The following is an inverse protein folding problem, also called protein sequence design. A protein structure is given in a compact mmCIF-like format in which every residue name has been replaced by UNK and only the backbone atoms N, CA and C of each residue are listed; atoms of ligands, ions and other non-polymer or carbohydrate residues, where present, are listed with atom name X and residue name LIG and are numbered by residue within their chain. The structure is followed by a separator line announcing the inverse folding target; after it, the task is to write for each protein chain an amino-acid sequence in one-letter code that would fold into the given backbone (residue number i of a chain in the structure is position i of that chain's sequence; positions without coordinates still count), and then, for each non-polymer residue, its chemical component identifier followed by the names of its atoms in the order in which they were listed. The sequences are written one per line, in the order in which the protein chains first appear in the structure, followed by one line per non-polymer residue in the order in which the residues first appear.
data_IF_336053257231
#
_entry.id   IF_336053257231
#
_cell.length_a   1.000
_cell.length_b   1.000
_cell.length_c   1.000
_cell.angle_alpha   90.00
_cell.angle_beta   90.00
_cell.angle_gamma   90.00
#
_symmetry.space_group_name_H-M   'P 1'
#
loop_
_entity.id
_entity.type
_entity.pdbx_description
1 polymer ?
#
# COMPACT_ATOMS: atom_id res chain seq x y z
N UNK A 1 15.23 7.93 45.07
CA UNK A 1 15.71 7.50 43.98
C UNK A 1 14.93 6.10 43.53
N UNK A 2 14.78 5.53 44.49
CA UNK A 2 13.88 4.03 44.98
C UNK A 2 12.49 4.25 44.87
N UNK A 3 11.69 5.05 45.27
CA UNK A 3 10.43 5.52 45.19
C UNK A 3 9.81 5.78 43.34
N UNK A 4 11.05 6.61 42.94
CA UNK A 4 10.45 6.69 41.49
C UNK A 4 10.48 5.67 40.25
N UNK A 5 11.93 4.63 40.81
CA UNK A 5 11.97 3.56 40.11
C UNK A 5 10.80 2.48 40.36
N UNK A 6 9.98 2.16 41.74
CA UNK A 6 9.08 1.66 41.84
C UNK A 6 7.95 2.22 40.88
N UNK A 7 7.63 3.59 40.94
CA UNK A 7 6.69 4.19 40.66
C UNK A 7 6.40 3.86 38.95
N UNK A 8 7.48 4.04 38.46
CA UNK A 8 7.80 3.78 37.21
C UNK A 8 7.93 2.79 36.65
N UNK A 9 8.02 1.48 37.09
CA UNK A 9 8.05 0.21 36.87
C UNK A 9 6.65 -0.10 37.30
N UNK A 10 5.34 0.29 38.22
CA UNK A 10 4.17 -0.32 38.10
C UNK A 10 3.26 0.67 37.25
N UNK A 11 4.14 1.98 36.34
CA UNK A 11 2.83 2.28 35.56
C UNK A 11 3.78 1.87 34.09
N UNK A 12 4.75 0.89 34.35
CA UNK A 12 4.80 0.08 32.65
C UNK A 12 4.19 -1.18 33.12
N UNK A 13 4.06 -2.00 33.94
CA UNK A 13 3.47 -2.88 34.13
C UNK A 13 1.92 -2.63 34.14
N UNK A 14 1.44 -1.81 34.42
CA UNK A 14 -0.16 -1.60 34.20
C UNK A 14 -0.27 -1.33 32.87
N UNK A 15 0.80 -0.23 32.14
CA UNK A 15 0.84 0.08 30.81
C UNK A 15 0.91 -1.19 29.81
N UNK A 16 1.97 -2.47 30.30
CA UNK A 16 1.58 -3.83 29.51
C UNK A 16 0.36 -4.61 29.59
N UNK A 17 -0.09 -4.53 30.90
CA UNK A 17 -1.22 -5.06 31.05
C UNK A 17 -2.36 -4.59 30.30
N UNK A 18 -2.39 -3.51 30.63
CA UNK A 18 -3.17 -2.71 29.53
C UNK A 18 -3.18 -2.84 27.88
N UNK A 19 -1.85 -2.77 27.41
CA UNK A 19 -1.71 -3.08 26.16
C UNK A 19 -2.09 -4.09 25.88
N UNK A 20 -1.64 -5.61 26.90
CA UNK A 20 -1.92 -6.54 26.64
C UNK A 20 -3.20 -7.28 26.49
N UNK A 21 -4.36 -6.64 27.05
CA UNK A 21 -5.88 -7.21 27.27
C UNK A 21 -6.45 -6.06 25.69
N UNK A 22 -6.18 -4.85 25.48
CA UNK A 22 -6.50 -4.26 24.56
C UNK A 22 -6.03 -4.93 22.74
N UNK A 23 -4.90 -5.47 22.96
CA UNK A 23 -3.88 -5.90 21.79
C UNK A 23 -4.53 -7.48 22.06
N UNK A 24 -4.26 -7.84 22.79
CA UNK A 24 -4.98 -9.15 23.04
C UNK A 24 -6.72 -9.39 22.53
N UNK A 25 -7.51 -8.49 22.65
CA UNK A 25 -9.07 -8.29 22.42
C UNK A 25 -8.99 -7.59 20.98
N UNK A 26 -8.18 -6.89 19.95
CA UNK A 26 -8.04 -6.51 18.94
C UNK A 26 -7.76 -7.65 18.36
N UNK A 27 -6.39 -9.02 18.67
CA UNK A 27 -6.08 -10.15 17.71
C UNK A 27 -7.38 -11.12 18.41
N UNK A 28 -8.32 -11.25 19.44
CA UNK A 28 -9.19 -12.27 19.40
C UNK A 28 -10.47 -11.98 18.04
N UNK A 29 -10.88 -10.73 18.43
CA UNK A 29 -11.50 -10.18 16.75
C UNK A 29 -11.31 -10.16 15.53
N UNK A 30 -9.91 -10.04 14.98
CA UNK A 30 -9.98 -10.29 13.67
C UNK A 30 -7.90 -9.90 13.80
N UNK A 31 -7.21 -10.95 13.56
CA UNK A 31 -5.70 -10.99 13.35
C UNK A 31 -5.83 -9.75 12.64
N UNK A 32 -6.18 -9.82 11.18
CA UNK A 32 -6.25 -9.12 10.35
C UNK A 32 -6.20 -7.38 10.46
N UNK A 33 -6.72 -6.87 11.36
CA UNK A 33 -7.28 -5.64 12.32
C UNK A 33 -5.78 -5.31 12.54
N UNK A 34 -5.57 -6.44 14.00
CA UNK A 34 -4.31 -5.93 14.30
C UNK A 34 -2.79 -6.20 13.07
N UNK A 35 -2.74 -6.73 12.95
CA UNK A 35 -1.69 -6.63 11.47
C UNK A 35 -1.83 -5.67 11.04
N UNK A 36 -2.63 -4.60 10.31
CA UNK A 36 -3.17 -3.37 10.09
C UNK A 36 -2.42 -2.57 10.66
N UNK A 37 -3.01 -2.67 12.09
CA UNK A 37 -2.30 -2.03 13.10
C UNK A 37 -1.16 -2.09 13.55
N UNK A 38 -0.44 -2.64 13.41
CA UNK A 38 1.29 -3.22 13.50
C UNK A 38 1.68 -2.52 12.18
N UNK A 39 1.36 -2.60 11.27
CA UNK A 39 1.68 -1.97 9.76
C UNK A 39 1.67 0.05 9.96
N UNK A 40 0.25 0.23 10.33
CA UNK A 40 0.26 0.92 10.52
C UNK A 40 1.41 2.21 11.51
N UNK A 41 1.21 1.63 12.76
CA UNK A 41 2.59 1.61 14.07
C UNK A 41 3.52 1.92 13.10
N UNK A 42 3.89 1.04 12.39
CA UNK A 42 5.11 0.97 11.04
C UNK A 42 5.42 2.22 10.79
N UNK A 43 4.63 2.72 9.93
CA UNK A 43 4.24 3.79 9.16
C UNK A 43 4.67 4.99 10.08
N UNK A 44 3.48 5.28 11.04
CA UNK A 44 4.38 6.34 11.69
C UNK A 44 5.54 6.13 12.43
N UNK A 45 6.18 5.12 12.93
CA UNK A 45 7.30 5.39 13.02
C UNK A 45 8.39 5.28 12.09
N UNK A 46 8.23 5.18 11.08
CA UNK A 46 9.09 5.22 9.77
C UNK A 46 9.64 6.53 9.36
N UNK A 47 7.48 7.83 10.05
CA UNK A 47 7.53 9.58 9.71
C UNK A 47 8.23 9.76 10.49
N UNK A 48 8.06 9.11 11.78
CA UNK A 48 8.64 9.86 12.96
C UNK A 48 10.31 10.15 12.92
N UNK A 49 10.98 8.92 12.16
CA UNK A 49 12.19 8.63 12.71
C UNK A 49 12.59 9.59 11.42
N UNK A 50 12.17 9.54 10.12
CA UNK A 50 12.25 10.22 8.85
C UNK A 50 12.72 12.07 9.43
N UNK A 51 12.02 12.57 10.71
CA UNK A 51 12.03 13.55 10.81
C UNK A 51 13.11 14.05 11.73
N UNK A 52 13.30 12.96 12.85
CA UNK A 52 13.84 13.42 14.05
C UNK A 52 15.13 12.47 14.10
N UNK A 53 15.69 11.63 13.23
CA UNK A 53 16.49 10.61 13.63
C UNK A 53 17.66 11.22 12.74
N UNK A 54 17.35 11.54 11.63
CA UNK A 54 18.68 12.55 11.18
C UNK A 54 19.69 12.84 12.04
N UNK A 55 20.05 14.17 13.01
CA UNK A 55 21.05 14.12 14.22
C UNK A 55 21.49 12.93 14.93
N UNK A 56 20.61 12.01 14.99
CA UNK A 56 21.24 10.95 15.67
C UNK A 56 22.10 10.34 14.79
N UNK A 57 21.62 9.70 13.56
CA UNK A 57 22.18 9.13 12.57
C UNK A 57 23.94 9.73 12.37
N UNK A 58 23.87 10.46 12.35
CA UNK A 58 24.86 11.48 11.66
C UNK A 58 26.15 11.38 13.03
N UNK A 59 25.80 10.93 13.86
CA UNK A 59 26.50 10.79 15.28
C UNK A 59 27.13 9.70 15.21
N UNK A 60 26.26 8.51 14.54
CA UNK A 60 26.42 6.90 14.79
C UNK A 60 27.89 6.68 13.75
N UNK A 61 29.12 6.34 14.24
CA UNK A 61 30.18 6.35 13.45
C UNK A 61 30.39 5.33 12.19
N UNK A 62 30.13 3.96 12.36
CA UNK A 62 29.32 3.27 11.21
C UNK A 62 28.10 3.25 10.63
N UNK A 63 27.72 4.33 10.39
CA UNK A 63 26.41 4.76 9.67
C UNK A 63 27.04 5.72 8.75
N UNK A 64 28.01 6.86 9.43
CA UNK A 64 28.70 7.71 9.13
C UNK A 64 30.07 7.69 8.61
N UNK A 65 30.19 6.75 7.87
CA UNK A 65 31.61 6.40 7.27
C UNK A 65 32.17 7.26 6.39
N UNK A 66 31.56 7.78 5.76
CA UNK A 66 31.77 9.00 4.92
C UNK A 66 33.08 9.89 4.50
N UNK A 67 34.47 9.79 3.63
CA UNK A 67 34.86 10.93 3.52
C UNK A 67 34.59 12.55 3.97
N UNK A 68 33.06 12.70 2.89
CA UNK A 68 32.46 14.09 3.28
C UNK A 68 31.16 13.43 3.74
N UNK A 69 30.56 13.60 4.84
CA UNK A 69 29.10 13.65 5.46
C UNK A 69 28.45 14.17 4.55
N UNK A 70 27.50 13.32 3.94
CA UNK A 70 25.95 13.44 3.13
C UNK A 70 24.94 14.66 3.77
N UNK A 71 24.19 14.98 2.70
CA UNK A 71 23.03 15.96 3.15
C UNK A 71 22.17 15.04 3.94
N UNK A 72 21.17 15.88 4.79
CA UNK A 72 20.74 15.85 6.00
C UNK A 72 19.36 14.34 4.83
N UNK A 73 18.85 14.82 3.86
CA UNK A 73 17.81 14.43 3.22
C UNK A 73 18.49 12.69 2.94
N UNK A 74 19.72 12.49 3.04
CA UNK A 74 20.03 10.78 3.03
C UNK A 74 19.98 9.78 4.35
N UNK A 75 20.52 11.03 5.22
CA UNK A 75 19.90 9.87 6.73
C UNK A 75 18.31 10.26 6.74
N UNK A 76 17.26 10.83 6.46
CA UNK A 76 16.44 11.12 6.35
C UNK A 76 15.74 10.06 5.77
N UNK A 77 16.13 9.61 4.31
CA UNK A 77 15.70 9.02 3.65
C UNK A 77 16.50 7.25 3.90
N UNK A 78 17.93 7.01 4.78
CA UNK A 78 18.25 5.57 5.24
C UNK A 78 17.56 5.16 6.44
N UNK A 79 17.20 6.29 7.49
CA UNK A 79 15.93 5.81 8.44
C UNK A 79 14.70 5.06 8.18
N UNK A 80 13.95 5.86 6.89
CA UNK A 80 12.81 4.93 6.48
C UNK A 80 12.97 3.94 5.74
N UNK A 81 14.16 3.61 5.27
CA UNK A 81 14.39 2.38 4.55
C UNK A 81 14.87 0.94 5.48
N UNK A 82 15.87 1.64 6.37
CA UNK A 82 16.22 0.54 7.44
C UNK A 82 14.63 -0.13 8.49
N UNK A 83 13.74 1.19 8.93
CA UNK A 83 12.72 1.01 9.65
C UNK A 83 11.43 -0.17 8.82
N UNK A 84 11.49 0.08 7.48
CA UNK A 84 10.83 -0.66 6.03
C UNK A 84 11.43 -2.15 5.85
N UNK A 85 12.80 -2.40 5.84
CA UNK A 85 13.93 -3.48 5.54
C UNK A 85 13.15 -4.51 6.98
N UNK A 86 13.27 -3.98 8.27
CA UNK A 86 12.70 -4.39 9.64
C UNK A 86 11.40 -4.65 9.28
N UNK A 87 10.30 -3.93 9.35
CA UNK A 87 9.00 -4.77 8.36
C UNK A 87 8.86 -5.95 7.45
N UNK A 88 9.74 -5.66 6.50
CA UNK A 88 10.01 -6.81 4.83
C UNK A 88 10.37 -7.80 5.25
N UNK A 89 11.10 -7.96 6.69
CA UNK A 89 11.87 -8.98 6.91
C UNK A 89 10.80 -9.72 8.37
N UNK A 90 10.05 -8.85 8.98
CA UNK A 90 9.35 -9.64 9.69
C UNK A 90 8.20 -10.04 9.22
N UNK A 91 7.55 -9.76 8.02
CA UNK A 91 6.12 -9.86 7.35
C UNK A 91 6.55 -11.22 6.52
N UNK A 92 7.66 -11.35 5.97
CA UNK A 92 8.33 -12.06 5.16
C UNK A 92 8.84 -13.26 6.06
N UNK A 93 9.47 -13.13 6.79
CA UNK A 93 9.47 -14.37 7.87
C UNK A 93 8.13 -15.10 8.46
N UNK A 94 7.21 -14.15 8.92
CA UNK A 94 5.53 -14.47 8.80
C UNK A 94 5.02 -15.27 7.73
N UNK A 95 5.27 -14.97 6.66
CA UNK A 95 5.00 -15.64 5.31
C UNK A 95 5.58 -17.03 5.27
N UNK A 96 6.51 -17.21 5.25
CA UNK A 96 7.15 -18.27 5.41
C UNK A 96 6.97 -19.15 6.57
N UNK A 97 6.77 -18.63 7.65
CA UNK A 97 6.19 -19.62 8.85
C UNK A 97 4.77 -20.39 8.49
N UNK A 98 4.07 -19.44 7.48
CA UNK A 98 2.44 -19.42 7.60
C UNK A 98 2.36 -20.28 5.91
N UNK A 99 3.28 -20.57 5.32
CA UNK A 99 3.42 -21.29 4.17
C UNK A 99 2.89 -22.71 4.69
N UNK A 100 1.74 -23.21 3.44
CA UNK A 100 1.18 -24.18 3.38
C UNK A 100 0.29 -25.01 4.47
N UNK A 101 -0.59 -23.45 5.40
CA UNK A 101 -1.43 -23.89 6.31
C UNK A 101 -2.68 -23.84 5.83
N UNK A 102 -3.54 -25.01 5.57
CA UNK A 102 -4.52 -25.32 5.13
C UNK A 102 -6.36 -25.11 6.11
N UNK A 103 -5.57 -25.63 7.35
CA UNK A 103 -6.73 -26.05 8.63
C UNK A 103 -6.33 -25.13 9.49
N UNK A 104 -7.41 -25.13 10.46
CA UNK A 104 -7.36 -23.83 11.49
C UNK A 104 -6.98 -25.14 12.89
N UNK A 105 -6.64 -26.50 12.46
CA UNK A 105 -6.17 -26.90 13.48
C UNK A 105 -4.58 -26.83 13.84
N UNK A 106 -4.30 -26.17 12.81
CA UNK A 106 -2.70 -26.52 12.70
C UNK A 106 -2.13 -25.52 13.64
N UNK A 107 -1.07 -25.92 14.64
CA UNK A 107 -0.44 -25.03 15.84
C UNK A 107 0.16 -23.56 15.34
N UNK A 108 0.40 -23.76 14.26
CA UNK A 108 0.83 -22.17 13.93
C UNK A 108 -0.57 -21.63 13.53
N UNK A 109 -1.60 -21.82 13.24
CA UNK A 109 -2.61 -20.87 13.05
C UNK A 109 -2.41 -19.93 14.89
N UNK A 110 -2.46 -20.72 16.24
CA UNK A 110 -2.19 -19.89 17.21
C UNK A 110 -1.07 -18.91 17.07
N UNK A 111 0.33 -18.95 16.49
CA UNK A 111 0.90 -17.98 15.88
C UNK A 111 0.22 -17.24 15.11
N UNK A 112 -0.82 -17.00 14.36
CA UNK A 112 -1.72 -16.14 13.41
C UNK A 112 -2.16 -15.39 14.41
N UNK A 113 -2.86 -15.97 15.41
CA UNK A 113 -4.07 -15.04 15.42
C UNK A 113 -3.78 -14.32 17.49
N UNK A 114 -2.74 -15.46 17.68
CA UNK A 114 -2.10 -14.74 19.34
C UNK A 114 -0.74 -14.49 19.24
N UNK A 115 -0.23 -14.50 20.46
CA UNK A 115 1.14 -13.81 20.90
C UNK A 115 1.38 -12.31 20.54
N UNK A 116 0.44 -11.62 20.66
CA UNK A 116 0.87 -10.07 19.66
C UNK A 116 2.02 -9.73 20.50
N UNK A 117 1.95 -9.60 21.69
CA UNK A 117 2.87 -9.01 22.77
C UNK A 117 4.72 -9.41 22.46
N UNK A 118 4.57 -10.58 21.83
CA UNK A 118 5.84 -11.18 21.55
C UNK A 118 5.95 -10.90 20.30
N UNK A 119 5.23 -11.01 18.93
CA UNK A 119 5.46 -10.07 18.09
C UNK A 119 5.28 -8.98 18.36
N UNK A 120 5.06 -8.01 18.96
CA UNK A 120 5.15 -6.31 18.68
C UNK A 120 6.77 -6.53 19.22
N UNK A 121 7.38 -7.38 19.96
CA UNK A 121 8.41 -7.08 20.33
C UNK A 121 9.51 -7.60 19.21
N UNK A 122 9.13 -8.56 19.22
CA UNK A 122 10.05 -9.47 18.04
C UNK A 122 10.16 -8.34 16.55
N UNK A 123 8.96 -7.64 16.25
CA UNK A 123 9.14 -6.23 15.13
C UNK A 123 9.99 -5.09 15.63
N UNK A 124 9.87 -4.68 17.26
CA UNK A 124 10.31 -3.89 17.67
C UNK A 124 12.17 -4.35 17.55
N UNK A 125 12.25 -5.22 18.16
CA UNK A 125 13.93 -6.23 18.45
C UNK A 125 14.01 -5.85 16.30
N UNK A 126 13.78 -6.81 15.84
CA UNK A 126 13.91 -6.76 14.27
C UNK A 126 14.38 -5.19 13.56
N UNK A 127 13.33 -4.38 13.70
CA UNK A 127 13.72 -2.43 13.13
C UNK A 127 15.14 -2.42 14.33
N UNK A 128 15.19 -2.58 14.88
CA UNK A 128 16.07 -2.05 15.82
C UNK A 128 17.37 -2.65 15.54
N UNK A 129 17.34 -3.85 15.23
CA UNK A 129 18.62 -4.65 14.50
C UNK A 129 19.27 -3.88 12.90
N UNK A 130 17.83 -3.54 12.26
CA UNK A 130 18.12 -2.71 11.18
C UNK A 130 19.24 -1.57 11.10
N UNK A 131 19.26 -0.63 12.22
CA UNK A 131 20.09 0.37 12.74
C UNK A 131 21.93 -0.28 12.70
N UNK A 132 21.73 -1.59 12.74
CA UNK A 132 23.39 -2.19 12.99
C UNK A 132 23.74 -2.75 11.18
N UNK A 133 22.56 -2.44 10.46
CA UNK A 133 23.11 -3.28 9.32
C UNK A 133 24.09 -1.68 8.38
N UNK A 134 24.80 -2.52 7.52
CA UNK A 134 25.59 -1.72 6.72
C UNK A 134 24.99 -1.01 5.41
N UNK A 135 25.46 0.29 4.78
CA UNK A 135 24.70 0.68 4.51
C UNK A 135 24.53 0.13 2.77
N UNK A 136 25.31 -0.83 2.77
CA UNK A 136 25.25 -1.04 0.98
C UNK A 136 24.33 -2.10 1.08
N UNK A 137 23.46 -3.00 2.18
CA UNK A 137 22.84 -3.70 2.55
C UNK A 137 21.29 -3.24 2.03
N UNK A 138 21.15 -1.95 2.86
CA UNK A 138 20.08 -1.13 2.65
C UNK A 138 19.97 0.13 1.25
N UNK A 139 21.06 0.10 0.84
CA UNK A 139 20.81 0.75 -0.65
C UNK A 139 20.68 -0.53 -1.51
N UNK A 140 21.03 -2.25 -1.12
CA UNK A 140 20.60 -2.91 -2.30
C UNK A 140 18.88 -3.07 -1.80
N UNK A 141 18.77 -3.14 -0.79
CA UNK A 141 17.46 -3.38 -0.33
C UNK A 141 16.54 -2.12 -1.07
N UNK A 142 16.79 -0.83 -0.95
CA UNK A 142 16.53 0.19 -2.01
C UNK A 142 16.20 -0.53 -3.18
N UNK A 143 17.29 -0.52 -3.68
CA UNK A 143 17.18 -1.07 -5.02
C UNK A 143 15.99 -2.03 -5.50
N UNK A 144 16.23 -3.04 -4.96
CA UNK A 144 15.03 -4.31 -4.93
C UNK A 144 12.99 -3.22 -4.45
N UNK A 145 13.18 -2.56 -3.67
CA UNK A 145 12.15 -2.29 -2.75
C UNK A 145 11.43 -1.20 -4.37
N UNK A 146 12.01 -0.62 -5.27
CA UNK A 146 11.50 0.06 -6.61
C UNK A 146 10.55 -1.32 -7.08
N UNK A 147 11.33 -2.68 -7.30
CA UNK A 147 10.49 -3.73 -8.23
C UNK A 147 9.71 -4.22 -7.18
N UNK A 148 9.56 -4.39 -6.04
CA UNK A 148 8.77 -5.49 -5.40
C UNK A 148 7.59 -4.12 -5.00
N UNK A 149 7.74 -3.12 -5.14
CA UNK A 149 7.00 -1.65 -5.05
C UNK A 149 5.42 -1.70 -5.59
N UNK A 150 6.62 -1.83 -7.81
CA UNK A 150 5.64 -2.30 -8.90
C UNK A 150 5.04 -3.36 -8.76
N UNK A 151 5.27 -5.00 -7.77
CA UNK A 151 4.49 -5.71 -7.87
C UNK A 151 3.73 -5.34 -6.57
N UNK A 152 3.39 -4.55 -5.59
CA UNK A 152 2.63 -4.45 -5.17
C UNK A 152 1.61 -3.93 -5.31
N UNK A 153 1.98 -2.34 -6.37
CA UNK A 153 0.90 -1.77 -6.96
C UNK A 153 0.05 -2.83 -7.77
N UNK A 154 0.36 -3.81 -8.14
CA UNK A 154 0.28 -4.76 -9.01
C UNK A 154 -0.94 -5.76 -8.03
N UNK A 155 -0.23 -6.16 -7.23
CA UNK A 155 -1.44 -6.79 -6.22
C UNK A 155 -2.41 -6.01 -5.30
N UNK A 156 -2.10 -4.93 -5.35
CA UNK A 156 -3.29 -3.72 -4.48
C UNK A 156 -4.25 -3.76 -5.77
N UNK A 157 -3.62 -3.52 -7.01
CA UNK A 157 -5.24 -3.61 -8.53
C UNK A 157 -6.48 -4.75 -8.16
N UNK A 158 -5.42 -5.85 -8.22
CA UNK A 158 -6.30 -7.31 -7.69
C UNK A 158 -7.38 -6.99 -7.00
N UNK A 159 -7.04 -6.55 -5.53
CA UNK A 159 -7.42 -6.06 -4.46
C UNK A 159 -8.19 -5.21 -4.74
N UNK A 160 -8.13 -3.82 -5.27
CA UNK A 160 -9.14 -3.12 -5.43
C UNK A 160 -10.19 -3.90 -6.34
N UNK A 161 -9.92 -4.13 -7.56
CA UNK A 161 -10.87 -5.17 -8.35
C UNK A 161 -12.39 -5.82 -7.51
N UNK A 162 -11.42 -6.82 -6.67
CA UNK A 162 -12.18 -7.49 -5.61
C UNK A 162 -13.13 -7.17 -4.44
N UNK A 163 -12.50 -6.05 -4.28
CA UNK A 163 -13.07 -5.10 -3.12
C UNK A 163 -14.50 -4.39 -3.96
N UNK A 164 -14.25 -3.72 -5.23
CA UNK A 164 -15.16 -3.06 -6.06
C UNK A 164 -16.46 -4.09 -6.38
N UNK A 165 -15.91 -5.11 -7.02
CA UNK A 165 -16.96 -6.25 -7.49
C UNK A 165 -17.70 -6.79 -6.28
N UNK A 166 -16.97 -7.07 -5.19
CA UNK A 166 -18.02 -7.62 -4.03
C UNK A 166 -18.52 -6.47 -3.54
N UNK A 167 -18.47 -5.30 -3.35
CA UNK A 167 -18.83 -3.69 -3.07
C UNK A 167 -20.18 -4.16 -3.82
N UNK A 168 -20.41 -4.24 -4.92
CA UNK A 168 -21.44 -4.43 -6.19
C UNK A 168 -22.04 -4.98 -5.79
N UNK A 169 -21.76 -6.38 -5.85
CA UNK A 169 -22.88 -7.46 -5.66
C UNK A 169 -23.36 -7.63 -4.32
N UNK A 170 -22.71 -6.96 -3.39
CA UNK A 170 -23.40 -7.01 -1.97
C UNK A 170 -24.82 -5.92 -1.63
N UNK A 171 -24.30 -4.91 -2.52
CA UNK A 171 -25.58 -3.64 -2.71
C UNK A 171 -26.77 -4.24 -3.67
N UNK A 172 -26.10 -4.92 -5.04
CA UNK A 172 -27.15 -5.52 -5.84
C UNK A 172 -27.86 -6.14 -5.26
N UNK A 173 -27.72 -7.34 -4.03
CA UNK A 173 -28.04 -8.42 -3.66
C UNK A 173 -28.96 -8.00 -2.47
N UNK A 174 -29.09 -7.05 -2.32
CA UNK A 174 -30.28 -6.25 -1.33
C UNK A 174 -31.47 -6.05 -2.10
N UNK A 175 -31.52 -5.90 -3.37
CA UNK A 175 -32.87 -5.96 -4.18
C UNK A 175 -33.59 -4.48 -3.96
N UNK A 176 -33.14 -3.51 -3.86
CA UNK A 176 -34.11 -2.12 -3.48
C UNK A 176 -33.60 -1.20 -4.04
N UNK A 177 -34.81 -0.69 -4.61
CA UNK A 177 -34.14 1.04 -5.52
C UNK A 177 -33.11 1.72 -4.79
N UNK A 178 -33.32 1.94 -3.67
CA UNK A 178 -32.11 2.67 -3.35
C UNK A 178 -30.95 2.39 -3.41
N UNK A 179 -30.58 0.88 -3.00
CA UNK A 179 -29.28 0.40 -2.98
C UNK A 179 -28.81 0.38 -4.77
N UNK A 180 -29.68 0.74 -5.87
CA UNK A 180 -29.60 0.52 -7.18
C UNK A 180 -29.06 2.37 -7.63
N UNK A 181 -29.73 3.44 -7.13
CA UNK A 181 -29.50 4.32 -6.85
C UNK A 181 -28.57 4.90 -6.43
N UNK A 182 -28.08 4.36 -5.43
CA UNK A 182 -27.01 4.81 -4.71
C UNK A 182 -25.62 4.28 -5.47
N UNK A 183 -26.16 3.17 -5.85
CA UNK A 183 -25.05 2.14 -6.89
C UNK A 183 -24.36 3.53 -8.10
N UNK A 184 -25.71 4.21 -8.79
CA UNK A 184 -25.35 4.73 -10.06
C UNK A 184 -24.79 5.92 -9.48
N UNK A 185 -25.17 6.66 -8.66
CA UNK A 185 -25.25 7.73 -7.83
C UNK A 185 -23.31 7.93 -7.75
N UNK A 186 -22.99 6.78 -6.89
CA UNK A 186 -21.59 6.75 -6.34
C UNK A 186 -20.82 6.35 -8.24
N UNK A 187 -21.47 5.71 -8.75
CA UNK A 187 -20.66 5.52 -10.55
C UNK A 187 -20.77 6.77 -11.04
N UNK A 188 -21.62 7.61 -11.18
CA UNK A 188 -21.41 9.15 -11.66
C UNK A 188 -20.67 9.90 -11.37
N UNK A 189 -20.75 9.77 -9.94
CA UNK A 189 -19.82 11.05 -9.15
C UNK A 189 -18.16 10.58 -9.71
N UNK A 190 -18.04 9.38 -9.23
CA UNK A 190 -16.79 9.09 -9.95
C UNK A 190 -16.26 9.11 -11.27
N UNK A 191 -16.86 9.00 -12.32
CA UNK A 191 -16.77 9.57 -13.52
C UNK A 191 -16.28 11.15 -13.56
N UNK A 192 -17.48 11.46 -13.15
CA UNK A 192 -17.24 13.50 -13.03
C UNK A 192 -15.84 13.68 -12.34
N UNK A 193 -15.89 12.76 -11.48
CA UNK A 193 -13.97 13.29 -10.67
C UNK A 193 -13.67 12.77 -11.53
N UNK A 194 -12.90 11.68 -12.40
CA UNK A 194 -12.46 11.24 -13.18
C UNK A 194 -12.09 12.21 -14.70
N UNK A 195 -13.19 12.90 -15.03
CA UNK A 195 -12.77 13.86 -16.24
C UNK A 195 -12.56 15.38 -15.70
N UNK A 196 -13.40 15.38 -14.32
CA UNK A 196 -12.26 16.84 -13.75
C UNK A 196 -11.34 16.67 -13.96
N UNK A 197 -10.74 15.52 -12.95
CA UNK A 197 -8.87 15.93 -12.57
C UNK A 197 -8.20 15.49 -13.86
N UNK A 198 -8.16 14.61 -14.75
CA UNK A 198 -8.10 14.69 -16.19
C UNK A 198 -7.64 16.21 -16.52
N UNK A 199 -8.91 16.94 -16.74
CA UNK A 199 -8.63 18.36 -17.13
C UNK A 199 -7.50 19.01 -16.23
N UNK A 200 -7.30 18.79 -14.86
CA UNK A 200 -6.70 19.60 -14.32
C UNK A 200 -5.22 18.52 -14.82
N UNK A 201 -4.93 17.85 -14.84
CA UNK A 201 -3.81 16.77 -15.26
C UNK A 201 -3.09 17.83 -16.99
N UNK A 202 -4.28 18.00 -17.69
CA UNK A 202 -3.80 18.70 -19.05
C UNK A 202 -3.02 20.36 -18.72
N UNK A 203 -4.31 20.73 -17.49
CA UNK A 203 -3.58 22.18 -17.04
C UNK A 203 -1.82 22.18 -16.72
N UNK A 204 -1.73 21.06 -15.33
CA UNK A 204 -0.27 21.14 -14.63
C UNK A 204 0.49 20.04 -15.54
N UNK A 205 0.45 19.51 -16.68
CA UNK A 205 1.65 18.63 -17.33
C UNK A 205 1.48 19.00 -18.80
N UNK A 206 0.72 19.65 -19.41
CA UNK A 206 0.95 19.93 -20.31
C UNK A 206 0.93 21.92 -20.64
N UNK A 207 1.86 22.36 -20.46
CA UNK A 207 1.87 23.89 -20.15
C UNK A 207 2.21 24.62 -21.64
N UNK A 208 1.33 25.50 -22.01
CA UNK A 208 1.52 26.20 -23.17
C UNK A 208 3.37 26.27 -23.53
N UNK A 209 3.65 26.11 -24.48
CA UNK A 209 5.16 26.89 -24.94
C UNK A 209 5.96 25.54 -25.01
N UNK A 210 6.03 24.57 -24.60
CA UNK A 210 6.57 23.45 -24.36
C UNK A 210 6.11 22.00 -25.28
N UNK A 211 7.13 20.87 -26.11
CA UNK A 211 6.66 19.95 -26.46
C UNK A 211 6.41 18.85 -25.34
N UNK A 212 5.38 18.74 -24.93
CA UNK A 212 4.81 17.55 -23.29
C UNK A 212 4.04 16.48 -24.51
N UNK A 213 4.63 16.42 -25.58
CA UNK A 213 3.96 15.33 -26.07
C UNK A 213 3.78 13.77 -25.47
N UNK A 214 4.59 13.24 -24.37
CA UNK A 214 4.67 12.28 -23.87
C UNK A 214 3.53 12.30 -22.75
N UNK A 215 3.64 13.81 -22.54
CA UNK A 215 2.93 13.61 -21.09
C UNK A 215 0.92 14.13 -21.53
N UNK A 216 0.99 13.87 -22.77
CA UNK A 216 -0.27 14.36 -23.66
C UNK A 216 -0.81 12.93 -24.10
N UNK A 217 0.14 12.67 -24.33
CA UNK A 217 -0.02 11.13 -25.00
C UNK A 217 -0.75 10.16 -23.46
N UNK A 218 -0.13 10.50 -22.46
CA UNK A 218 -0.54 9.32 -21.04
C UNK A 218 -1.80 9.98 -20.84
N UNK A 219 -1.95 11.05 -20.55
CA UNK A 219 -3.47 11.76 -20.48
C UNK A 219 -4.50 11.08 -21.16
N UNK A 220 -3.99 11.48 -22.89
CA UNK A 220 -5.22 10.46 -23.65
C UNK A 220 -5.54 9.37 -23.80
N UNK A 221 -4.62 8.39 -23.66
CA UNK A 221 -4.43 7.28 -23.81
C UNK A 221 -5.15 6.64 -22.33
N UNK A 222 -4.96 7.66 -21.26
CA UNK A 222 -5.60 7.18 -19.75
C UNK A 222 -6.95 7.20 -20.34
N UNK A 223 -7.72 8.74 -20.75
CA UNK A 223 -9.13 9.07 -21.46
C UNK A 223 -9.75 8.11 -22.13
N UNK A 224 -9.26 7.37 -23.12
CA UNK A 224 -9.49 6.42 -24.55
C UNK A 224 -9.77 5.05 -23.42
N UNK A 225 -8.94 4.74 -22.67
CA UNK A 225 -9.12 3.42 -21.77
C UNK A 225 -10.09 3.72 -21.06
N UNK A 226 -10.97 4.71 -20.12
CA UNK A 226 -12.02 4.97 -19.45
C UNK A 226 -12.94 4.94 -19.93
N UNK A 227 -13.06 5.77 -21.56
CA UNK A 227 -14.14 5.33 -22.40
C UNK A 227 -14.10 3.96 -22.53
N UNK A 228 -13.04 3.10 -22.54
CA UNK A 228 -13.53 1.81 -23.26
C UNK A 228 -14.01 0.81 -21.75
N UNK A 229 -13.69 1.65 -20.61
CA UNK A 229 -14.63 0.40 -19.61
C UNK A 229 -15.93 1.24 -19.39
N UNK A 230 -16.25 2.25 -19.64
CA UNK A 230 -17.76 2.44 -19.49
C UNK A 230 -18.56 1.47 -20.86
N UNK A 231 -17.75 1.40 -21.95
CA UNK A 231 -18.51 0.45 -23.05
C UNK A 231 -18.27 -0.45 -22.83
N UNK A 232 -17.42 -1.42 -22.45
CA UNK A 232 -17.43 -2.85 -21.68
C UNK A 232 -18.65 -2.88 -20.87
N UNK A 233 -18.61 -2.31 -19.42
CA UNK A 233 -19.50 -2.30 -18.65
C UNK A 233 -20.46 -2.50 -19.14
N UNK A 234 -20.94 -1.05 -19.96
CA UNK A 234 -22.68 -1.64 -20.55
C UNK A 234 -23.11 -2.51 -21.31
N UNK A 235 -21.98 -3.00 -22.03
CA UNK A 235 -22.09 -4.18 -23.53
C UNK A 235 -23.21 -4.94 -22.60
N UNK A 236 -24.98 -5.26 -23.40
CA UNK A 236 -25.74 -5.80 -23.13
C UNK A 236 -25.31 -7.66 -23.11
N UNK A 237 -23.88 -8.34 -23.59
CA UNK A 237 -23.74 -9.52 -23.43
C UNK A 237 -22.51 -9.78 -22.39
N UNK A 238 -22.28 -8.50 -21.79
CA UNK A 238 -21.75 -8.62 -20.20
C UNK A 238 -22.10 -8.33 -18.97
N UNK A 239 -22.32 -9.27 -18.33
CA UNK A 239 -22.95 -9.06 -16.96
C UNK A 239 -21.92 -7.82 -16.18
N UNK A 240 -21.90 -6.91 -16.89
CA UNK A 240 -21.21 -5.87 -15.92
C UNK A 240 -21.83 -4.78 -14.97
N UNK A 241 -21.10 -3.82 -14.09
CA UNK A 241 -21.71 -3.13 -13.86
C UNK A 241 -21.07 -1.67 -13.76
N UNK A 242 -21.85 -0.69 -13.44
CA UNK A 242 -21.02 0.60 -14.02
C UNK A 242 -20.20 1.22 -12.55
N UNK A 243 -20.57 0.72 -11.79
CA UNK A 243 -19.58 0.71 -10.30
C UNK A 243 -18.34 0.31 -10.39
N UNK A 244 -17.25 -1.10 -10.82
CA UNK A 244 -16.70 -1.39 -10.64
C UNK A 244 -16.01 -0.30 -12.19
N UNK A 245 -16.39 -0.25 -13.53
CA UNK A 245 -15.71 0.69 -14.65
C UNK A 245 -15.78 1.58 -14.09
N UNK A 246 -16.13 2.59 -13.04
CA UNK A 246 -16.64 3.86 -12.42
C UNK A 246 -15.18 3.87 -11.43
N UNK A 247 -14.94 3.36 -10.70
CA UNK A 247 -13.82 3.26 -10.01
C UNK A 247 -12.30 3.22 -10.01
N UNK A 248 -12.75 2.23 -11.56
CA UNK A 248 -11.19 1.73 -11.71
C UNK A 248 -10.72 2.38 -12.71
N UNK A 249 -11.55 3.16 -13.77
CA UNK A 249 -11.48 4.76 -14.01
C UNK A 249 -10.76 5.54 -12.87
N UNK A 250 -11.17 6.36 -12.27
CA UNK A 250 -10.79 7.40 -11.40
C UNK A 250 -9.76 6.50 -10.58
N UNK A 251 -9.68 5.44 -10.17
CA UNK A 251 -7.71 4.99 -10.06
C UNK A 251 -6.92 4.79 -11.15
N UNK A 252 -7.21 4.74 -12.12
CA UNK A 252 -6.29 4.59 -13.46
C UNK A 252 -5.92 6.14 -13.60
N UNK A 253 -6.52 7.20 -13.73
CA UNK A 253 -6.22 8.38 -13.61
C UNK A 253 -5.57 9.03 -12.56
N UNK A 254 -5.76 8.86 -11.14
CA UNK A 254 -4.63 8.09 -10.15
C UNK A 254 -3.42 8.42 -9.95
N UNK A 255 -3.37 6.76 -11.22
CA UNK A 255 -2.07 6.10 -11.47
C UNK A 255 -1.23 7.00 -12.54
N UNK A 256 -2.17 7.92 -13.47
CA UNK A 256 -1.42 8.91 -14.11
C UNK A 256 -1.05 9.49 -13.59
N UNK A 257 -1.86 10.59 -12.83
CA UNK A 257 -1.49 11.61 -12.26
C UNK A 257 0.09 11.25 -11.36
N UNK A 258 -0.18 10.31 -10.47
CA UNK A 258 1.09 9.53 -9.66
C UNK A 258 2.20 9.48 -10.92
N UNK A 259 2.42 8.65 -11.82
CA UNK A 259 3.32 8.75 -12.66
C UNK A 259 3.90 10.14 -12.94
N UNK A 260 3.18 11.21 -13.88
CA UNK A 260 3.60 12.30 -14.41
C UNK A 260 4.11 12.95 -13.57
N UNK A 261 3.73 13.25 -11.90
CA UNK A 261 4.04 13.74 -10.56
C UNK A 261 5.39 13.56 -10.11
N UNK A 262 5.72 11.52 -10.58
CA UNK A 262 6.83 11.23 -10.39
C UNK A 262 8.00 11.67 -11.45
N UNK A 263 7.60 12.79 -12.58
CA UNK A 263 9.26 13.17 -13.70
C UNK A 263 10.21 13.92 -12.82
N UNK A 264 11.24 13.86 -13.63
CA UNK A 264 12.37 14.36 -13.51
C UNK A 264 12.22 15.93 -13.22
N UNK A 265 12.84 16.45 -12.05
CA UNK A 265 13.09 17.99 -11.81
C UNK A 265 13.40 18.76 -12.84
N UNK A 266 14.26 18.23 -13.56
CA UNK A 266 14.42 18.95 -14.92
C UNK A 266 13.76 18.99 -16.35
N UNK A 267 12.50 18.40 -15.62
CA UNK A 267 11.76 18.14 -17.17
C UNK A 267 10.73 19.06 -17.09
N UNK A 268 10.69 19.88 -17.73
CA UNK A 268 9.98 21.61 -17.95
C UNK A 268 8.45 21.18 -17.93
N UNK A 269 7.64 20.20 -18.67
CA UNK A 269 6.38 19.74 -18.40
C UNK A 269 5.98 19.52 -17.14
N UNK A 270 6.87 19.25 -15.88
CA UNK A 270 6.07 19.01 -15.06
C UNK A 270 5.51 20.39 -14.01
N UNK A 271 4.80 21.05 -14.45
CA UNK A 271 4.13 22.04 -13.72
C UNK A 271 4.29 22.22 -11.75
N UNK A 272 4.09 20.84 -11.58
CA UNK A 272 3.78 20.57 -10.27
C UNK A 272 4.93 21.17 -9.60
N UNK A 273 6.03 21.50 -9.71
CA UNK A 273 6.89 21.91 -8.96
C UNK A 273 7.04 23.58 -8.38
N UNK A 274 6.69 23.82 -9.17
CA UNK A 274 5.76 25.31 -8.79
C UNK A 274 4.83 25.74 -7.78
N UNK A 275 4.06 24.20 -7.23
CA UNK A 275 3.10 24.52 -6.43
C UNK A 275 2.87 23.45 -5.49
N UNK A 276 3.80 22.54 -5.02
CA UNK A 276 4.12 21.66 -4.05
C UNK A 276 4.67 21.89 -2.85
N UNK A 277 4.17 22.63 -1.70
CA UNK A 277 4.49 21.65 -0.39
C UNK A 277 3.52 20.86 -0.29
N UNK A 278 4.20 19.23 -0.28
CA UNK A 278 3.67 17.96 -0.23
C UNK A 278 2.12 18.16 0.73
N UNK A 279 0.91 18.03 0.62
CA UNK A 279 0.26 17.58 1.60
C UNK A 279 0.25 15.99 1.30
N UNK A 280 0.26 14.94 2.27
CA UNK A 280 0.28 13.87 2.97
C UNK A 280 -1.34 13.97 3.02
N UNK A 281 -2.11 13.05 2.02
CA UNK A 281 -3.49 12.54 1.95
C UNK A 281 -3.71 11.14 3.24
N UNK A 282 -3.50 11.81 3.83
CA UNK A 282 -4.13 10.54 5.05
C UNK A 282 -5.51 10.29 4.81
N UNK A 283 -5.80 8.93 4.11
CA UNK A 283 -7.27 8.33 4.18
C UNK A 283 -7.54 7.43 5.44
N UNK A 284 -7.78 7.76 6.13
CA UNK A 284 -8.59 7.34 7.51
C UNK A 284 -10.03 6.88 6.83
N UNK A 285 -10.49 5.97 7.15
CA UNK A 285 -12.03 5.64 7.22
C UNK A 285 -12.13 4.07 7.09
N UNK A 286 -12.11 3.33 8.16
CA UNK A 286 -12.45 1.53 8.00
C UNK A 286 -13.85 1.21 7.37
N UNK A 287 -13.95 0.71 6.58
CA UNK A 287 -15.00 0.50 6.36
C UNK A 287 -15.16 -1.15 6.08
N UNK A 288 -16.00 -2.13 6.80
CA UNK A 288 -16.42 -3.07 7.36
C UNK A 288 -17.69 -3.32 7.88
N UNK A 289 -18.67 -3.23 7.11
CA UNK A 289 -20.27 -3.50 8.11
C UNK A 289 -20.03 -4.42 9.11
N UNK A 290 -19.97 -4.63 10.05
CA UNK A 290 -20.48 -5.55 11.13
C UNK A 290 -21.25 -5.64 11.01
N UNK A 291 -21.38 -7.25 10.77
CA UNK A 291 -22.83 -8.51 10.99
C UNK A 291 -22.44 -9.31 12.66
N UNK A 292 -23.26 -8.70 13.94
CA UNK A 292 -23.02 -9.28 14.64
C UNK A 292 -23.61 -10.82 14.45
N UNK A 293 -22.97 -11.82 14.58
CA UNK A 293 -23.25 -13.01 14.33
C UNK A 293 -22.88 -13.75 15.74
N UNK A 294 -23.87 -13.78 16.70
CA UNK A 294 -23.84 -14.47 18.03
C UNK A 294 -23.51 -16.13 17.56
N UNK A 295 -22.27 -16.68 17.69
CA UNK A 295 -22.14 -17.79 17.34
C UNK A 295 -22.18 -18.40 18.57
N UNK A 296 -23.12 -19.69 19.04
CA UNK A 296 -22.85 -20.51 20.29
C UNK A 296 -22.35 -21.55 19.63
N UNK A 297 -21.03 -21.94 20.95
CA UNK A 297 -20.24 -22.97 20.88
C UNK A 297 -20.04 -24.00 20.43
N UNK A 298 -19.93 -24.72 19.01
CA UNK A 298 -20.18 -26.05 19.25
C UNK A 298 -18.39 -26.76 18.52
N UNK A 299 -18.20 -27.53 19.53
CA UNK A 299 -16.62 -28.25 18.79
C UNK A 299 -17.15 -29.35 17.99
N UNK A 300 -15.56 -29.30 17.38
CA UNK A 300 -15.15 -30.37 15.98
C UNK A 300 -16.03 -30.57 15.03
N UNK A 301 -15.44 -29.74 14.30
CA UNK A 301 -15.94 -29.84 12.61
C UNK A 301 -14.66 -29.18 11.95
N UNK A 302 -13.40 -29.45 11.58
CA UNK A 302 -12.16 -28.74 11.27
C UNK A 302 -12.98 -27.45 9.89
N UNK A 303 -12.63 -26.22 10.21
CA UNK A 303 -13.30 -25.20 9.44
C UNK A 303 -12.15 -25.17 8.08
N UNK A 304 -12.06 -24.96 6.88
CA UNK A 304 -11.06 -24.37 6.49
C UNK A 304 -10.33 -22.96 6.55
N UNK A 305 -8.73 -22.97 6.52
CA UNK A 305 -8.26 -21.42 6.30
C UNK A 305 -9.08 -20.52 5.19
N UNK A 306 -10.21 -19.26 5.83
CA UNK A 306 -10.70 -18.59 4.67
C UNK A 306 -10.04 -17.44 3.85
N UNK A 307 -8.65 -17.79 4.18
CA UNK A 307 -7.37 -16.89 3.30
C UNK A 307 -5.85 -17.97 3.17
N UNK A 308 -5.43 -17.25 2.13
CA UNK A 308 -3.89 -17.83 2.66
C UNK A 308 -3.49 -16.82 3.51
N UNK A 309 -2.95 -17.57 4.72
CA UNK A 309 -1.97 -16.80 5.79
C UNK A 309 -0.77 -16.29 5.19
N UNK A 310 -0.07 -17.16 3.98
CA UNK A 310 1.46 -16.99 3.67
C UNK A 310 0.99 -15.69 2.77
N UNK A 311 -0.14 -15.54 1.97
CA UNK A 311 -0.59 -14.52 0.96
C UNK A 311 -0.57 -13.42 1.67
N UNK A 312 -1.20 -13.53 2.77
CA UNK A 312 -1.42 -12.40 3.42
C UNK A 312 0.09 -11.71 3.91
N UNK A 313 0.78 -12.60 4.18
CA UNK A 313 2.08 -11.58 5.31
C UNK A 313 2.96 -11.63 3.88
N UNK A 314 2.70 -12.05 2.69
CA UNK A 314 3.33 -11.63 1.41
C UNK A 314 3.23 -10.02 0.98
N UNK A 315 1.78 -10.01 1.13
CA UNK A 315 1.21 -8.61 0.72
C UNK A 315 1.62 -7.55 2.16
N UNK A 316 1.66 -7.66 3.08
CA UNK A 316 2.33 -6.69 3.95
C UNK A 316 3.97 -6.64 3.88
N UNK A 317 4.83 -7.31 3.60
CA UNK A 317 6.01 -7.68 3.05
C UNK A 317 6.00 -6.39 1.72
N UNK A 318 4.95 -7.14 0.64
CA UNK A 318 5.12 -6.15 -0.05
C UNK A 318 5.13 -4.76 0.19
N UNK A 319 3.89 -4.37 0.82
CA UNK A 319 3.16 -2.87 1.44
C UNK A 319 4.76 -2.12 1.88
N UNK A 320 5.29 -3.34 2.91
CA UNK A 320 6.89 -2.36 3.50
C UNK A 320 7.36 -1.90 2.62
N UNK A 321 8.02 -2.22 1.18
CA UNK A 321 8.72 -2.23 0.27
C UNK A 321 8.30 -0.98 -0.45
N UNK A 322 6.69 -0.96 -0.84
CA UNK A 322 5.97 0.35 -1.39
C UNK A 322 6.05 1.50 -0.55
N UNK A 323 5.76 1.40 1.26
CA UNK A 323 5.94 2.53 1.73
C UNK A 323 6.77 3.27 2.11
N UNK A 324 8.14 2.24 2.01
CA UNK A 324 9.43 2.84 1.66
C UNK A 324 9.51 4.06 0.81
N UNK A 325 9.80 3.51 -0.48
CA UNK A 325 9.30 4.46 -1.76
C UNK A 325 8.14 5.70 -1.60
N UNK A 326 7.63 5.31 -1.11
CA UNK A 326 6.56 6.49 -0.85
C UNK A 326 7.00 7.44 0.32
N UNK A 327 7.22 6.77 1.02
CA UNK A 327 7.76 7.99 2.38
C UNK A 327 9.62 8.69 1.78
N UNK A 328 10.19 8.06 0.94
CA UNK A 328 11.19 8.67 0.60
C UNK A 328 10.85 9.11 -0.62
N UNK A 329 9.77 9.80 -1.16
CA UNK A 329 9.37 10.47 -2.37
C UNK A 329 9.88 9.63 -3.58
N UNK A 330 10.27 8.36 -3.74
CA UNK A 330 10.96 7.55 -4.96
C UNK A 330 12.70 8.02 -5.03
N UNK A 331 12.88 9.15 -4.50
CA UNK A 331 14.21 9.99 -5.04
C UNK A 331 15.13 8.29 -4.21
N UNK A 332 16.27 8.20 -5.03
CA UNK A 332 17.80 7.39 -4.84
C UNK A 332 18.63 8.24 -3.73
N UNK A 333 18.60 7.55 -2.42
CA UNK A 333 19.58 7.90 -1.92
C UNK A 333 21.05 7.66 -2.67
N UNK A 334 22.20 8.56 -2.17
CA UNK A 334 23.52 9.10 -3.17
C UNK A 334 24.49 8.21 -2.65
N UNK A 335 24.78 7.21 -3.76
CA UNK A 335 25.78 6.40 -3.56
C UNK A 335 27.30 6.47 -3.59
N UNK A 336 27.97 5.94 -3.08
CA UNK A 336 29.04 6.00 -2.38
C UNK A 336 30.08 6.55 -3.17
N UNK A 337 30.01 7.25 -4.59
CA UNK A 337 30.20 7.51 -5.96
C UNK A 337 29.63 9.21 -6.00
N UNK A 338 29.13 9.60 -5.41
CA UNK A 338 28.14 11.16 -5.14
C UNK A 338 27.83 11.87 -6.56
N UNK A 339 26.83 10.91 -7.57
CA UNK A 339 26.33 10.65 -8.62
C UNK A 339 24.87 10.69 -8.20
N UNK A 340 24.18 11.09 -8.68
CA UNK A 340 22.53 10.74 -8.73
C UNK A 340 22.09 10.53 -9.60
N UNK A 341 21.83 9.27 -9.58
CA UNK A 341 20.87 8.41 -11.01
C UNK A 341 18.83 8.93 -10.70
N UNK A 342 19.18 9.51 -11.68
CA UNK A 342 17.98 9.80 -11.90
C UNK A 342 16.69 9.13 -11.70
N UNK A 343 15.43 8.65 -11.21
CA UNK A 343 14.88 7.79 -11.06
C UNK A 343 13.36 8.42 -11.31
N UNK A 344 13.47 9.66 -11.40
CA UNK A 344 11.85 9.70 -11.91
C UNK A 344 11.39 9.06 -13.04
N UNK A 345 12.20 8.84 -13.80
CA UNK A 345 11.57 7.85 -15.63
C UNK A 345 11.39 6.74 -15.14
N UNK A 346 12.19 5.53 -14.52
CA UNK A 346 11.64 4.48 -13.72
C UNK A 346 10.41 4.41 -13.11
N UNK A 347 10.05 5.47 -12.09
CA UNK A 347 9.04 5.53 -11.29
C UNK A 347 7.51 5.95 -12.55
N UNK A 348 7.87 7.11 -13.08
CA UNK A 348 6.87 7.43 -14.27
C UNK A 348 6.81 5.52 -14.95
N UNK A 349 7.24 4.99 -15.51
CA UNK A 349 7.03 4.16 -16.31
C UNK A 349 6.78 2.88 -14.98
N UNK A 350 6.59 2.62 -14.14
CA UNK A 350 5.95 1.57 -13.25
C UNK A 350 4.80 1.49 -13.00
N UNK A 351 4.52 2.78 -12.58
CA UNK A 351 3.26 3.42 -12.44
C UNK A 351 1.71 3.70 -13.85
N UNK A 352 2.29 3.90 -15.11
CA UNK A 352 2.03 3.74 -16.13
C UNK A 352 2.00 2.84 -16.36
N UNK A 353 3.02 1.75 -16.38
CA UNK A 353 2.46 0.00 -16.88
C UNK A 353 1.55 -0.75 -16.03
N UNK A 354 2.00 0.04 -14.29
CA UNK A 354 0.65 -0.78 -13.71
C UNK A 354 -0.45 -0.36 -14.11
N UNK A 355 -0.79 0.73 -14.58
CA UNK A 355 -2.32 1.76 -15.17
C UNK A 355 -2.12 0.62 -16.43
N UNK A 356 -1.94 0.56 -17.47
CA UNK A 356 -2.12 -0.47 -18.49
C UNK A 356 -2.27 -1.76 -18.00
N UNK A 357 -1.54 -2.25 -17.25
CA UNK A 357 -2.10 -3.70 -16.65
C UNK A 357 -3.32 -3.92 -15.92
N UNK A 358 -3.60 -2.64 -15.09
CA UNK A 358 -4.96 -2.52 -14.43
C UNK A 358 -6.20 -2.92 -15.44
N UNK A 359 -6.07 -1.99 -16.77
CA UNK A 359 -6.41 -1.76 -17.80
C UNK A 359 -6.85 -2.90 -18.16
N UNK A 360 -6.04 -3.82 -18.58
CA UNK A 360 -5.97 -5.34 -19.13
C UNK A 360 -6.50 -5.61 -18.21
N UNK A 361 -6.75 -6.02 -16.99
CA UNK A 361 -6.96 -7.20 -16.46
C UNK A 361 -8.70 -6.62 -16.18
N UNK A 362 -8.89 -5.82 -16.15
CA UNK A 362 -9.65 -5.35 -15.67
C UNK A 362 -11.28 -5.31 -16.95
N UNK A 363 -10.41 -5.38 -18.16
CA UNK A 363 -11.45 -5.51 -19.32
C UNK A 363 -11.47 -6.99 -19.22
N UNK A 364 -10.31 -7.60 -19.38
CA UNK A 364 -9.98 -9.07 -19.21
C UNK A 364 -11.05 -9.86 -17.79
N UNK A 365 -11.36 -9.19 -16.79
CA UNK A 365 -12.22 -10.07 -16.22
C UNK A 365 -13.64 -10.04 -16.73
N UNK A 366 -14.00 -9.03 -17.60
CA UNK A 366 -15.61 -8.81 -17.67
C UNK A 366 -15.49 -9.65 -19.48
N UNK A 367 -14.36 -9.73 -20.33
CA UNK A 367 -14.44 -10.09 -21.33
C UNK A 367 -14.17 -11.53 -21.16
N UNK A 368 -13.31 -12.42 -20.26
CA UNK A 368 -13.27 -13.74 -20.40
C UNK A 368 -13.66 -14.46 -20.02
N UNK A 369 -15.11 -14.52 -19.36
CA UNK A 369 -16.23 -15.47 -19.30
C UNK A 369 -17.02 -15.50 -20.76
N UNK A 370 -17.23 -14.69 -21.46
CA UNK A 370 -17.95 -14.32 -22.61
C UNK A 370 -16.92 -15.33 -23.83
N UNK A 371 -15.39 -15.05 -23.97
CA UNK A 371 -14.96 -15.74 -24.59
C UNK A 371 -14.45 -17.36 -24.28
N UNK A 372 -14.40 -17.45 -22.79
CA UNK A 372 -14.33 -19.08 -22.38
C UNK A 372 -15.54 -19.26 -21.70
N UNK A 373 -16.68 -19.40 -21.84
CA UNK A 373 -17.89 -20.32 -21.51
C UNK A 373 -17.95 -21.19 -20.64
N UNK A 374 -16.99 -22.21 -21.28
CA UNK A 374 -16.72 -23.50 -20.49
C UNK A 374 -15.57 -23.79 -19.45
N UNK A 375 -15.23 -22.38 -18.95
CA UNK A 375 -14.34 -22.46 -17.91
C UNK A 375 -14.46 -21.82 -16.95
N UNK A 376 -14.87 -22.09 -15.55
CA UNK A 376 -15.01 -22.13 -14.34
C UNK A 376 -13.92 -20.70 -14.01
N UNK A 377 -14.54 -19.45 -13.89
CA UNK A 377 -13.14 -18.36 -13.71
C UNK A 377 -13.65 -17.58 -12.18
#
# INVERSE_FOLDING_TARGET
MWAASCLASCCAACACEACRTAVGSIGRRSARIAYCGLFALSLFASWALREVAAPLLQSIPWINHFHKTPDREWFETDAVLRVSLGNFLFFTILAIIMAGIKDQKDPRDKIHHGGWMAKIFCWVVIVFLMFFVPNGVVSFYESISKFGSGLFLLVQVVLLLDFVHGWNENWVAKDEQFWYMALLVVSVVCYIATFSFSGLLFHWFTPSGHDCGLNLFFIVFTLILVFAFAIVALHPKINGSLLPASVIALYCTYLCYSGLSSEPRDYECNGLHNHSKAVSTGADKPLLPFSKADEEEKKDVPRPVTYSYSFFHLIFSLASMYSAMLLTGWSTSVGESGKLVDVGWPSVWVRIATQWATAGLFIWSLVAPILFPDREF
#
